data_IF_043586701285
#
_entry.id   IF_043586701285
#
_cell.length_a   1.000
_cell.length_b   1.000
_cell.length_c   1.000
_cell.angle_alpha   90.00
_cell.angle_beta   90.00
_cell.angle_gamma   90.00
#
_symmetry.space_group_name_H-M   'P 1'
#
loop_
_entity.id
_entity.type
_entity.pdbx_description
1 polymer ?
#
# COMPACT_ATOMS: atom_id res chain seq x y z
N UNK A 1 -7.06 -3.99 15.24
CA UNK A 1 -5.69 -4.43 15.65
C UNK A 1 -5.38 -2.74 16.07
N UNK A 2 -5.48 -2.10 15.55
CA UNK A 2 -5.18 -0.30 16.10
C UNK A 2 -5.88 0.28 17.20
N UNK A 3 -6.76 -0.10 17.23
CA UNK A 3 -8.42 0.27 18.57
C UNK A 3 -7.51 -1.00 19.80
N UNK A 4 -6.69 -2.12 19.52
CA UNK A 4 -6.70 -2.69 20.88
C UNK A 4 -5.24 -2.60 20.83
N UNK A 5 -4.50 -2.37 20.23
CA UNK A 5 -2.89 -1.99 20.40
C UNK A 5 -2.69 -1.38 22.03
N UNK A 6 -3.59 -0.42 21.93
CA UNK A 6 -3.76 1.12 22.76
C UNK A 6 -2.60 1.88 22.12
N UNK A 7 -2.38 1.85 21.29
CA UNK A 7 -1.44 3.26 20.62
C UNK A 7 -2.58 4.30 20.20
N UNK A 8 -3.94 4.48 20.20
CA UNK A 8 -4.94 4.57 19.91
C UNK A 8 -5.31 5.77 21.07
N UNK A 9 -5.58 6.90 21.20
CA UNK A 9 -6.08 7.78 22.24
C UNK A 9 -7.80 7.46 22.56
N UNK A 10 -8.32 6.71 23.48
CA UNK A 10 -9.87 6.24 23.91
C UNK A 10 -10.81 7.68 23.38
N UNK A 11 -10.09 8.46 22.99
CA UNK A 11 -11.16 9.96 22.96
C UNK A 11 -11.87 9.99 21.46
N UNK A 12 -10.90 8.70 20.61
CA UNK A 12 -10.99 9.11 19.30
C UNK A 12 -12.24 8.29 19.37
N UNK A 13 -13.59 8.68 18.63
CA UNK A 13 -14.65 7.82 18.61
C UNK A 13 -14.05 6.99 17.12
N UNK A 14 -14.03 5.77 17.37
CA UNK A 14 -14.29 4.79 15.92
C UNK A 14 -14.56 5.21 14.90
N UNK A 15 -14.52 5.92 13.81
CA UNK A 15 -15.12 5.69 12.13
C UNK A 15 -14.73 4.31 11.83
N UNK A 16 -15.69 3.97 11.00
CA UNK A 16 -15.82 3.09 10.22
C UNK A 16 -14.75 3.43 9.06
N UNK A 17 -13.49 2.40 8.86
CA UNK A 17 -12.41 2.84 7.95
C UNK A 17 -11.63 3.78 7.84
N UNK A 18 -10.93 3.59 9.07
CA UNK A 18 -9.66 4.44 10.13
C UNK A 18 -8.77 4.98 8.55
N UNK A 19 -8.34 4.18 8.13
CA UNK A 19 -7.14 4.34 7.21
C UNK A 19 -7.46 4.87 5.47
N UNK A 20 -9.09 4.79 5.55
CA UNK A 20 -9.44 5.39 4.05
C UNK A 20 -9.70 7.25 4.51
N UNK A 21 -8.78 7.96 4.25
CA UNK A 21 -8.75 9.02 4.87
C UNK A 21 -9.18 9.68 3.08
N UNK A 22 -8.93 9.68 2.02
CA UNK A 22 -9.16 9.93 1.30
C UNK A 22 -10.80 10.53 0.46
N UNK A 23 -11.30 10.77 -0.19
CA UNK A 23 -12.40 12.01 -0.70
C UNK A 23 -13.15 10.38 -1.60
N UNK A 24 -11.76 9.93 -3.05
CA UNK A 24 -12.40 9.04 -3.57
C UNK A 24 -12.05 7.65 -3.09
N UNK A 25 -11.59 7.22 -1.78
CA UNK A 25 -11.35 6.15 -1.60
C UNK A 25 -12.64 5.71 0.05
N UNK A 26 -13.30 7.14 0.47
CA UNK A 26 -14.79 6.94 1.26
C UNK A 26 -16.22 6.92 0.34
N UNK A 27 -15.45 7.42 -0.91
CA UNK A 27 -17.14 7.63 -2.10
C UNK A 27 -17.11 6.26 -2.79
N UNK A 28 -15.46 5.71 -3.20
CA UNK A 28 -15.91 4.19 -3.76
C UNK A 28 -16.33 3.20 -2.56
N UNK A 29 -15.53 2.86 -1.13
CA UNK A 29 -15.25 2.09 -0.01
C UNK A 29 -14.83 1.05 -0.67
N UNK A 30 -13.04 1.64 -1.29
CA UNK A 30 -11.94 0.95 -1.55
C UNK A 30 -10.72 1.16 -1.33
N UNK A 31 -9.53 1.13 -0.81
CA UNK A 31 -8.29 1.12 -0.76
C UNK A 31 -7.79 1.64 -2.16
N UNK A 32 -7.12 2.85 -2.23
CA UNK A 32 -6.93 3.48 -2.94
C UNK A 32 -4.72 3.26 -3.24
N UNK A 33 -4.44 3.85 -1.93
CA UNK A 33 -3.44 4.33 -2.03
C UNK A 33 -3.06 3.54 -0.71
N UNK A 34 -1.56 2.84 -0.48
CA UNK A 34 -0.88 2.03 0.41
C UNK A 34 -1.17 3.21 1.49
N UNK A 35 -1.49 3.10 3.00
CA UNK A 35 -1.02 3.40 4.21
C UNK A 35 0.13 2.74 4.99
N UNK A 36 0.49 3.14 6.08
CA UNK A 36 1.56 3.42 6.87
C UNK A 36 1.29 3.56 8.36
N UNK A 37 1.21 2.16 8.96
CA UNK A 37 0.73 2.41 10.52
C UNK A 37 1.32 2.02 11.13
N UNK A 38 1.50 1.70 12.47
CA UNK A 38 2.96 1.15 13.46
C UNK A 38 2.42 1.41 14.80
N UNK A 39 2.15 0.18 15.10
CA UNK A 39 1.30 -0.71 16.36
C UNK A 39 3.11 -1.03 17.55
N UNK A 40 2.45 -0.57 18.59
CA UNK A 40 3.10 -1.25 19.91
C UNK A 40 2.77 -2.35 20.61
N UNK A 41 2.97 -3.90 20.32
CA UNK A 41 2.15 -5.20 21.40
C UNK A 41 3.26 -5.42 21.93
N UNK A 42 3.26 -5.45 23.02
CA UNK A 42 4.19 -5.69 24.10
C UNK A 42 5.71 -5.45 23.95
N UNK A 43 6.70 -5.94 23.78
CA UNK A 43 8.07 -5.68 23.04
C UNK A 43 8.06 -5.49 22.04
N UNK A 44 7.33 -5.84 20.75
CA UNK A 44 6.98 -5.81 19.40
C UNK A 44 6.52 -4.51 19.23
N UNK A 45 7.59 -4.16 17.76
CA UNK A 45 7.18 -2.77 16.93
C UNK A 45 6.30 -3.96 15.52
N UNK A 46 4.83 -3.13 15.72
CA UNK A 46 4.46 -3.93 14.35
C UNK A 46 4.32 -2.98 12.87
N UNK A 47 5.11 -2.87 12.17
CA UNK A 47 4.72 -1.87 11.23
C UNK A 47 3.69 -2.85 10.25
N UNK A 48 2.41 -1.84 9.46
CA UNK A 48 1.32 -2.81 9.22
C UNK A 48 1.70 -1.59 7.58
N UNK A 49 1.29 -2.72 6.33
CA UNK A 49 0.90 -1.37 5.71
C UNK A 49 -0.19 -2.30 4.55
N UNK A 50 -1.03 -1.23 5.06
CA UNK A 50 -2.73 -1.40 4.74
C UNK A 50 -2.30 -1.53 2.79
N UNK A 51 -2.71 -2.31 2.01
CA UNK A 51 -2.56 -2.63 0.63
C UNK A 51 -3.79 -2.54 -0.20
N UNK A 52 -4.09 -1.82 -0.96
CA UNK A 52 -4.92 -1.86 -2.13
C UNK A 52 -5.01 -3.32 -2.67
N UNK A 53 -6.20 -3.69 -2.51
CA UNK A 53 -6.75 -5.35 -3.11
C UNK A 53 -7.10 -5.17 -4.89
N UNK A 54 -7.36 -4.31 -5.12
CA UNK A 54 -7.94 -4.34 -6.58
C UNK A 54 -6.54 -4.43 -7.43
N UNK A 55 -6.55 -5.28 -8.84
CA UNK A 55 -5.72 -5.66 -9.61
C UNK A 55 -5.51 -4.62 -10.16
N UNK A 56 -6.26 -3.29 -10.24
CA UNK A 56 -6.05 -2.35 -10.66
C UNK A 56 -4.73 -1.30 -10.24
N UNK A 57 -4.12 -1.38 -9.06
CA UNK A 57 -3.21 -1.31 -8.25
C UNK A 57 -2.49 -2.18 -8.22
N UNK A 58 -1.87 -3.10 -9.20
CA UNK A 58 -1.27 -3.67 -8.88
C UNK A 58 -0.06 -3.64 -8.77
N UNK A 59 0.66 -2.28 -9.65
CA UNK A 59 2.36 -1.68 -9.02
C UNK A 59 2.68 -1.05 -7.76
N UNK A 60 1.32 -0.52 -6.93
CA UNK A 60 1.10 -0.56 -5.43
C UNK A 60 1.52 -1.36 -4.70
N UNK A 61 0.68 -2.18 -5.00
CA UNK A 61 1.17 -3.78 -4.27
C UNK A 61 2.19 -4.69 -4.56
N UNK A 62 3.34 -4.39 -5.40
CA UNK A 62 4.32 -4.88 -5.43
C UNK A 62 5.43 -3.84 -4.95
N UNK A 63 5.39 -2.50 -4.83
CA UNK A 63 6.05 -2.05 -4.04
C UNK A 63 5.87 -2.25 -2.78
N UNK A 64 4.52 -2.20 -1.87
CA UNK A 64 3.73 -2.69 -0.71
C UNK A 64 4.89 -4.07 -0.17
N UNK A 65 4.59 -4.64 -0.78
CA UNK A 65 5.35 -6.20 -0.52
C UNK A 65 6.98 -5.84 -0.70
N UNK A 66 7.77 -5.43 -1.34
CA UNK A 66 8.94 -4.86 -1.18
C UNK A 66 9.63 -4.39 0.32
N UNK A 67 8.72 -3.93 0.92
CA UNK A 67 8.87 -3.49 2.60
C UNK A 67 8.49 -4.12 3.51
N UNK A 68 7.83 -5.42 3.45
CA UNK A 68 6.96 -5.85 4.27
C UNK A 68 7.95 -7.09 4.11
N UNK A 69 8.04 -8.16 5.63
CA UNK A 69 8.64 -9.16 6.20
C UNK A 69 7.32 -10.32 6.02
N UNK A 70 6.12 -10.25 6.02
CA UNK A 70 4.67 -11.43 6.14
C UNK A 70 4.02 -10.58 5.33
N UNK A 71 2.97 -11.22 5.20
CA UNK A 71 1.53 -10.73 4.34
C UNK A 71 1.08 -11.66 5.45
N UNK A 72 -0.60 -10.92 5.81
CA UNK A 72 -1.98 -11.38 6.16
C UNK A 72 -2.94 -11.05 5.05
N UNK A 73 -2.93 -12.14 4.62
CA UNK A 73 -4.44 -12.64 3.40
C UNK A 73 -5.16 -12.82 4.19
N UNK A 74 -6.35 -11.40 4.00
CA UNK A 74 -7.67 -11.44 4.57
C UNK A 74 -8.79 -11.80 3.66
N UNK A 75 -9.27 -13.06 4.10
CA UNK A 75 -10.35 -13.97 3.62
C UNK A 75 -11.98 -13.53 4.19
N UNK A 76 -12.73 -12.80 3.19
CA UNK A 76 -14.24 -13.04 3.61
C UNK A 76 -14.72 -14.08 3.75
N UNK A 77 -14.85 -14.58 5.45
CA UNK A 77 -16.02 -16.25 5.61
C UNK A 77 -17.30 -16.20 4.42
N UNK A 78 -17.77 -15.22 4.40
CA UNK A 78 -18.86 -15.67 3.81
C UNK A 78 -18.65 -16.03 2.09
N UNK A 79 -17.43 -15.35 1.07
CA UNK A 79 -17.69 -14.94 0.04
C UNK A 79 -16.14 -15.91 -0.90
N UNK A 80 -15.53 -15.86 0.11
CA UNK A 80 -14.15 -16.66 0.25
C UNK A 80 -13.75 -16.26 -0.72
N UNK A 81 -12.06 -16.98 -1.07
CA UNK A 81 -11.15 -15.93 -1.89
C UNK A 81 -11.46 -15.44 -3.14
N UNK A 82 -11.66 -14.14 -2.98
CA UNK A 82 -12.16 -13.34 -4.47
C UNK A 82 -10.69 -12.99 -5.40
N UNK A 83 -11.26 -12.57 -6.50
CA UNK A 83 -10.38 -12.59 -7.37
C UNK A 83 -9.38 -11.65 -7.17
N UNK A 84 -9.31 -10.48 -6.62
CA UNK A 84 -8.64 -9.54 -6.01
C UNK A 84 -7.49 -10.59 -4.85
N UNK A 85 -8.33 -11.17 -4.20
CA UNK A 85 -7.22 -12.29 -3.24
C UNK A 85 -5.99 -13.03 -4.40
N UNK A 86 -6.49 -13.66 -5.22
CA UNK A 86 -5.76 -14.43 -6.25
C UNK A 86 -4.29 -13.88 -6.71
N UNK A 87 -4.98 -12.47 -7.30
CA UNK A 87 -3.72 -11.66 -7.88
C UNK A 87 -2.33 -11.24 -6.44
N UNK A 88 -3.35 -10.54 -5.29
CA UNK A 88 -2.20 -10.36 -4.50
C UNK A 88 -1.57 -11.44 -3.52
N UNK A 89 -2.28 -12.70 -3.72
CA UNK A 89 -1.21 -13.74 -3.30
C UNK A 89 -0.39 -14.31 -4.46
N UNK A 90 -0.92 -14.46 -5.56
CA UNK A 90 0.13 -14.47 -6.76
C UNK A 90 1.54 -13.51 -6.64
N UNK A 91 1.33 -12.20 -6.42
CA UNK A 91 2.31 -11.36 -6.14
C UNK A 91 2.93 -11.94 -4.78
N UNK A 92 2.19 -12.10 -3.41
CA UNK A 92 3.33 -12.34 -2.59
C UNK A 92 4.09 -13.94 -2.36
N UNK A 93 3.30 -14.54 -3.50
CA UNK A 93 4.46 -15.63 -3.66
C UNK A 93 5.39 -15.90 -4.65
N UNK A 94 4.98 -15.13 -5.73
CA UNK A 94 6.52 -14.69 -6.38
C UNK A 94 7.64 -13.63 -5.27
N UNK A 95 7.50 -13.30 -4.51
CA UNK A 95 8.43 -12.48 -3.97
C UNK A 95 8.71 -13.65 -2.12
N UNK A 96 8.46 -15.06 -2.46
CA UNK A 96 8.45 -15.81 -1.22
C UNK A 96 7.68 -15.59 0.00
N UNK A 97 6.70 -15.00 -0.41
CA UNK A 97 5.72 -15.08 1.14
C UNK A 97 5.36 -16.46 1.56
N UNK A 98 5.33 -16.80 3.03
CA UNK A 98 4.42 -17.06 3.70
C UNK A 98 2.95 -16.74 4.14
N UNK A 99 1.60 -16.81 3.59
CA UNK A 99 0.82 -15.89 4.22
C UNK A 99 0.37 -16.42 5.41
N UNK A 100 -0.32 -15.50 6.21
CA UNK A 100 -1.42 -15.97 7.52
C UNK A 100 -2.55 -15.64 7.26
N UNK A 101 -3.52 -16.39 6.79
CA UNK A 101 -4.57 -16.24 6.44
C UNK A 101 -5.58 -16.30 7.78
N UNK A 102 -6.49 -14.79 7.23
CA UNK A 102 -7.29 -14.46 8.18
C UNK A 102 -8.41 -14.27 7.78
N UNK A 103 -9.42 -15.30 8.33
CA UNK A 103 -10.61 -15.71 8.03
C UNK A 103 -11.53 -14.61 8.49
N UNK A 104 -11.62 -13.51 7.80
CA UNK A 104 -13.02 -12.46 8.77
C UNK A 104 -14.17 -12.17 8.12
N UNK A 105 -14.79 -11.59 9.33
CA UNK A 105 -16.32 -11.77 9.18
C UNK A 105 -17.29 -12.68 9.54
N UNK A 106 -16.88 -13.52 10.30
CA UNK A 106 -17.30 -14.51 10.91
C UNK A 106 -18.64 -14.70 11.68
N UNK A 107 -18.49 -13.45 12.17
CA UNK A 107 -20.39 -12.73 12.38
C UNK A 107 -21.04 -12.54 11.75
N UNK A 108 -21.03 -12.85 10.21
CA UNK A 108 -21.80 -12.60 9.24
C UNK A 108 -22.92 -13.56 8.88
N UNK A 109 -23.85 -13.73 9.02
CA UNK A 109 -25.26 -14.48 8.40
C UNK A 109 -24.83 -15.49 7.04
N UNK A 110 -24.47 -16.87 7.65
CA UNK A 110 -23.89 -17.54 5.77
C UNK A 110 -22.49 -17.48 6.03
N UNK A 111 -21.55 -16.72 7.25
CA UNK A 111 -20.46 -17.31 7.50
C UNK A 111 -20.01 -18.95 7.37
N UNK A 112 -18.73 -19.33 6.23
CA UNK A 112 -18.50 -20.43 6.44
C UNK A 112 -17.10 -20.79 7.06
N UNK A 113 -16.94 -21.00 8.08
CA UNK A 113 -15.35 -20.63 8.53
C UNK A 113 -14.49 -21.78 8.11
N UNK A 114 -14.95 -23.24 8.42
CA UNK A 114 -14.78 -24.52 7.70
C UNK A 114 -14.65 -24.56 6.64
N UNK A 115 -15.56 -23.90 5.67
CA UNK A 115 -15.35 -24.01 4.30
C UNK A 115 -14.26 -22.66 3.67
N UNK A 116 -13.95 -21.64 4.30
CA UNK A 116 -13.11 -20.72 3.42
C UNK A 116 -11.63 -21.28 3.42
N UNK A 117 -10.94 -21.98 4.89
CA UNK A 117 -10.16 -22.26 4.78
C UNK A 117 -9.25 -23.39 3.09
N UNK A 118 -10.47 -24.31 3.08
CA UNK A 118 -10.25 -24.78 2.07
C UNK A 118 -10.40 -24.35 0.42
N UNK A 119 -11.04 -23.23 0.40
CA UNK A 119 -11.01 -22.64 -1.07
C UNK A 119 -9.72 -21.55 -0.71
N UNK A 120 -9.48 -21.33 0.21
CA UNK A 120 -7.99 -20.84 0.02
C UNK A 120 -6.80 -21.42 -0.18
N UNK A 121 -6.77 -22.72 0.42
CA UNK A 121 -5.53 -24.24 0.09
C UNK A 121 -5.94 -24.29 -1.44
N UNK A 122 -6.82 -24.69 -1.96
CA UNK A 122 -7.40 -24.82 -3.28
C UNK A 122 -6.89 -23.54 -4.22
N UNK A 123 -6.77 -22.35 -3.79
CA UNK A 123 -6.75 -21.13 -4.61
C UNK A 123 -4.80 -21.45 -4.52
N UNK A 124 -4.16 -21.59 -3.62
CA UNK A 124 -3.09 -21.39 -3.52
C UNK A 124 -2.71 -22.86 -4.10
N UNK A 125 -2.80 -24.02 -3.98
CA UNK A 125 -2.37 -25.20 -4.86
C UNK A 125 -2.38 -24.75 -5.99
N UNK A 126 -3.54 -24.14 -6.79
CA UNK A 126 -3.75 -23.70 -8.23
C UNK A 126 -2.89 -22.39 -8.50
N UNK A 127 -2.22 -22.13 -7.60
CA UNK A 127 -1.07 -20.64 -7.58
C UNK A 127 0.27 -21.53 -7.54
N UNK A 128 0.21 -22.80 -7.52
CA UNK A 128 2.02 -23.25 -7.26
C UNK A 128 2.50 -22.93 -6.37
N UNK A 129 1.24 -23.18 -4.96
CA UNK A 129 1.92 -22.96 -3.83
C UNK A 129 3.01 -24.29 -3.33
N UNK A 130 4.41 -23.90 -2.54
CA UNK A 130 5.13 -24.42 -2.17
C UNK A 130 4.50 -25.52 -0.75
N UNK A 131 4.93 -26.56 -0.43
CA UNK A 131 4.46 -27.19 1.25
C UNK A 131 4.53 -26.08 2.19
N UNK A 132 5.30 -24.91 2.15
CA UNK A 132 5.51 -24.27 3.36
C UNK A 132 4.19 -23.08 3.32
N UNK A 133 3.93 -22.89 2.18
CA UNK A 133 3.39 -21.88 1.85
C UNK A 133 1.59 -22.46 1.79
N UNK A 134 1.87 -23.96 2.03
CA UNK A 134 0.33 -25.22 1.32
C UNK A 134 -0.34 -25.06 2.93
N UNK A 135 0.82 -25.01 4.40
CA UNK A 135 0.62 -25.38 5.40
C UNK A 135 0.60 -23.53 6.20
N UNK A 136 -0.11 -23.04 5.80
CA UNK A 136 -0.86 -21.86 6.32
C UNK A 136 -1.31 -21.70 7.99
N UNK A 137 -0.54 -21.28 8.38
CA UNK A 137 -1.56 -20.60 9.70
C UNK A 137 -2.95 -19.69 9.77
N UNK A 138 -3.86 -20.34 10.14
CA UNK A 138 -5.28 -19.97 9.96
C UNK A 138 -5.91 -19.13 11.61
N UNK A 139 -6.27 -18.15 10.81
CA UNK A 139 -7.09 -17.43 12.48
C UNK A 139 -8.13 -16.78 12.04
N UNK A 140 -9.26 -16.89 12.91
CA UNK A 140 -10.79 -16.51 12.25
C UNK A 140 -11.10 -14.94 13.25
N UNK A 141 -11.54 -14.16 12.65
CA UNK A 141 -11.48 -13.10 12.74
C UNK A 141 -13.19 -12.50 12.74
N UNK A 142 -14.01 -11.30 13.53
CA UNK A 142 -14.90 -10.38 13.32
C UNK A 142 -14.19 -9.19 13.83
N UNK A 143 -13.61 -8.32 12.48
CA UNK A 143 -12.70 -7.43 12.93
C UNK A 143 -13.87 -6.17 13.41
N UNK A 144 -15.42 -6.03 12.78
CA UNK A 144 -15.93 -5.26 13.65
C UNK A 144 -16.10 -5.21 15.39
N UNK A 145 -16.46 -6.70 16.05
CA UNK A 145 -16.64 -6.97 17.07
C UNK A 145 -15.22 -6.77 17.80
N UNK A 146 -14.49 -6.93 16.80
CA UNK A 146 -12.66 -6.82 17.66
C UNK A 146 -12.48 -8.28 18.15
N UNK A 147 -12.97 -9.38 17.87
CA UNK A 147 -12.58 -10.51 18.14
C UNK A 147 -11.94 -11.39 17.23
N UNK A 148 -11.18 -12.32 17.61
CA UNK A 148 -9.79 -13.32 17.05
C UNK A 148 -9.77 -14.23 18.01
N UNK A 149 -9.60 -15.93 17.12
CA UNK A 149 -9.72 -16.94 17.39
C UNK A 149 -8.82 -18.06 16.68
N UNK A 150 -7.97 -19.39 17.14
CA UNK A 150 -7.29 -19.93 15.86
C UNK A 150 -8.54 -20.98 16.19
N UNK A 151 -9.64 -21.16 16.45
CA UNK A 151 -10.87 -21.79 16.38
C UNK A 151 -12.10 -21.38 16.20
N UNK A 152 -13.08 -21.24 15.18
CA UNK A 152 -14.51 -20.48 15.12
C UNK A 152 -15.16 -20.56 16.27
N UNK A 153 -15.03 -21.49 17.03
CA UNK A 153 -15.88 -22.35 17.82
C UNK A 153 -15.40 -21.88 19.31
N UNK A 154 -13.80 -21.24 19.41
CA UNK A 154 -13.71 -21.07 20.50
C UNK A 154 -13.29 -19.80 20.22
N UNK A 155 -13.31 -18.14 20.07
CA UNK A 155 -13.33 -16.56 19.97
C UNK A 155 -12.67 -16.29 21.15
N UNK A 156 -11.48 -15.79 20.87
CA UNK A 156 -11.53 -15.05 21.98
C UNK A 156 -12.34 -13.23 21.81
N UNK A 157 -12.63 -13.18 23.52
CA UNK A 157 -13.46 -11.23 23.73
C UNK A 157 -12.50 -10.17 22.98
N UNK A 158 -10.87 -10.55 22.65
CA UNK A 158 -10.44 -9.55 21.95
C UNK A 158 -9.39 -9.94 20.74
N UNK A 159 -8.72 -9.58 20.21
CA UNK A 159 -7.51 -9.58 19.04
C UNK A 159 -6.27 -9.92 19.37
N UNK A 160 -5.97 -10.14 20.38
CA UNK A 160 -4.92 -11.28 21.06
C UNK A 160 -4.21 -12.48 19.71
N UNK A 161 -5.66 -12.85 19.97
CA UNK A 161 -4.66 -14.27 19.07
C UNK A 161 -4.33 -13.81 17.94
N UNK A 162 -4.72 -13.14 16.77
CA UNK A 162 -4.43 -12.23 15.87
C UNK A 162 -3.20 -11.75 15.96
N UNK A 163 -2.91 -10.81 17.00
CA UNK A 163 -1.11 -10.43 17.51
C UNK A 163 -0.70 -11.75 18.28
N UNK A 164 -0.97 -12.83 18.82
CA UNK A 164 -0.01 -13.71 19.10
C UNK A 164 0.71 -14.83 18.02
N UNK A 165 -0.23 -14.88 17.14
CA UNK A 165 -0.15 -15.43 15.64
C UNK A 165 1.23 -14.64 14.98
N UNK A 166 0.56 -13.43 14.97
CA UNK A 166 1.72 -12.68 14.30
C UNK A 166 3.23 -12.37 14.63
N UNK A 167 3.42 -12.87 15.80
CA UNK A 167 4.57 -12.55 16.61
C UNK A 167 5.19 -14.12 16.52
N UNK A 168 4.56 -15.10 16.67
CA UNK A 168 4.95 -16.37 16.63
C UNK A 168 4.97 -16.70 14.94
N UNK A 169 4.59 -16.17 14.39
CA UNK A 169 4.49 -17.10 12.92
C UNK A 169 4.96 -15.72 12.07
N UNK A 170 5.49 -14.94 12.18
CA UNK A 170 6.25 -13.52 11.23
C UNK A 170 7.85 -13.64 12.07
N UNK A 171 8.42 -14.29 10.91
CA UNK A 171 10.40 -14.41 11.33
C UNK A 171 10.67 -12.73 11.52
N UNK A 172 11.29 -12.26 12.54
CA UNK A 172 11.58 -10.77 12.65
C UNK A 172 12.64 -10.39 11.63
N UNK A 173 12.57 -9.29 10.79
CA UNK A 173 13.34 -9.10 10.03
C UNK A 173 14.85 -9.35 10.31
N UNK A 174 16.05 -9.82 9.09
CA UNK A 174 17.52 -10.00 9.47
C UNK A 174 18.10 -8.28 8.87
N UNK A 175 18.38 -7.49 9.94
CA UNK A 175 18.93 -6.28 9.23
C UNK A 175 20.72 -5.81 9.94
N UNK A 176 21.06 -5.39 9.75
CA UNK A 176 22.15 -4.67 9.69
C UNK A 176 22.28 -3.21 10.44
N UNK A 177 21.80 -3.09 11.57
CA UNK A 177 21.91 -2.02 12.21
C UNK A 177 23.55 -0.87 12.39
N UNK A 178 24.70 -1.88 12.14
CA UNK A 178 25.96 -0.93 12.05
C UNK A 178 27.01 -0.98 11.08
N UNK A 179 26.21 -1.55 9.86
CA UNK A 179 26.27 -0.84 8.38
C UNK A 179 26.29 0.44 7.60
N UNK A 180 26.51 0.60 7.01
CA UNK A 180 26.52 2.18 6.05
C UNK A 180 24.71 1.95 5.91
N UNK A 181 24.63 3.14 5.91
CA UNK A 181 22.85 3.39 5.32
C UNK A 181 22.62 3.27 4.07
N UNK A 182 21.53 2.41 4.05
CA UNK A 182 20.86 2.09 2.57
C UNK A 182 19.47 1.89 3.38
N UNK A 183 18.36 2.70 2.59
CA UNK A 183 17.38 2.71 1.95
C UNK A 183 17.06 3.01 0.53
N UNK A 184 15.80 2.13 0.66
CA UNK A 184 14.78 2.36 -0.92
C UNK A 184 13.41 2.88 -0.49
N UNK A 185 13.61 4.08 -1.30
CA UNK A 185 11.92 5.04 -1.42
C UNK A 185 11.00 3.91 -2.39
N UNK A 186 10.14 3.39 -1.60
CA UNK A 186 8.99 2.95 -2.32
C UNK A 186 7.81 3.68 -2.77
N UNK A 187 7.45 4.38 -1.98
CA UNK A 187 5.92 5.52 -2.14
C UNK A 187 6.32 7.11 -1.94
N UNK A 188 5.79 8.12 -2.58
CA UNK A 188 6.16 9.49 -2.36
C UNK A 188 4.82 9.61 -1.89
N UNK A 189 4.85 11.16 -1.03
CA UNK A 189 3.51 11.63 -0.53
C UNK A 189 4.19 13.08 -0.60
N UNK A 190 3.25 14.26 -0.86
CA UNK A 190 3.50 15.35 -1.04
C UNK A 190 2.33 16.18 0.26
N UNK A 191 3.15 17.29 0.74
CA UNK A 191 2.71 18.23 1.61
C UNK A 191 3.01 19.81 1.20
N UNK A 192 2.12 20.36 1.26
CA UNK A 192 2.34 22.11 0.51
C UNK A 192 3.38 22.19 1.46
N UNK A 193 3.50 22.00 2.41
CA UNK A 193 4.67 23.02 3.99
C UNK A 193 6.24 22.28 3.63
N UNK A 194 6.02 21.04 3.26
CA UNK A 194 7.26 20.08 3.13
C UNK A 194 7.98 19.77 1.94
N UNK A 195 7.16 19.82 0.91
CA UNK A 195 7.01 19.42 -0.34
C UNK A 195 6.79 17.45 -0.18
N UNK A 196 7.93 17.35 -1.03
CA UNK A 196 8.15 15.93 -1.53
C UNK A 196 8.26 14.70 -0.24
N UNK A 197 7.42 13.85 0.41
CA UNK A 197 8.03 13.03 1.24
C UNK A 197 8.16 11.37 0.43
N UNK A 198 9.43 11.28 1.26
CA UNK A 198 9.30 9.56 0.19
C UNK A 198 9.29 9.03 1.64
N UNK A 199 8.93 7.68 1.49
CA UNK A 199 9.19 6.91 2.14
C UNK A 199 9.19 5.72 2.02
N UNK A 200 9.99 4.89 2.93
CA UNK A 200 10.44 3.54 2.66
C UNK A 200 11.09 2.96 3.82
N UNK A 201 11.32 1.45 3.34
CA UNK A 201 11.97 1.05 4.52
C UNK A 201 13.67 1.01 4.54
N UNK A 202 14.18 1.52 5.35
CA UNK A 202 15.51 1.41 5.79
C UNK A 202 16.24 -0.18 5.77
N UNK A 203 17.29 -0.57 5.16
CA UNK A 203 17.37 -2.19 4.38
C UNK A 203 18.90 -2.01 5.75
N UNK A 204 19.43 -1.33 5.78
CA UNK A 204 20.92 -1.18 6.50
C UNK A 204 21.38 0.03 6.87
N UNK A 205 21.95 -0.14 8.13
CA UNK A 205 22.33 0.66 8.58
C UNK A 205 21.20 1.99 9.67
N UNK A 206 21.62 3.33 9.96
CA UNK A 206 20.60 4.10 10.52
C UNK A 206 20.38 5.43 10.11
N UNK A 207 19.39 5.93 10.07
CA UNK A 207 18.76 7.16 9.64
C UNK A 207 18.72 8.15 10.62
N UNK A 208 19.04 9.36 10.85
CA UNK A 208 19.09 10.72 11.42
C UNK A 208 18.80 11.87 11.19
N UNK A 209 17.84 12.40 11.54
CA UNK A 209 17.84 14.08 11.10
C UNK A 209 18.96 14.88 10.81
N UNK A 210 18.96 15.74 9.92
CA UNK A 210 20.20 15.92 9.50
C UNK A 210 20.98 15.58 8.82
N UNK A 211 20.73 14.36 8.66
CA UNK A 211 22.41 13.36 7.69
C UNK A 211 22.21 13.97 6.33
N UNK A 212 23.46 14.01 6.30
CA UNK A 212 23.81 14.17 4.55
C UNK A 212 23.67 12.84 3.83
N UNK A 213 23.26 12.58 2.63
CA UNK A 213 23.39 11.84 2.33
C UNK A 213 23.67 11.46 0.63
N UNK A 214 23.77 10.14 0.11
CA UNK A 214 24.05 10.50 -1.66
C UNK A 214 22.45 9.67 -2.24
N UNK A 215 21.79 10.18 -2.93
CA UNK A 215 20.89 9.59 -3.61
C UNK A 215 21.11 8.69 -5.20
N UNK A 216 20.70 7.93 -5.31
CA UNK A 216 21.41 7.01 -6.65
C UNK A 216 19.61 6.87 -6.73
N UNK A 217 19.85 6.99 -8.27
CA UNK A 217 17.84 7.01 -9.35
C UNK A 217 19.37 5.44 -10.14
N UNK A 218 17.36 4.92 -10.45
CA UNK A 218 18.16 3.88 -11.55
C UNK A 218 18.61 3.52 -12.42
N UNK A 219 19.54 4.84 -12.89
CA UNK A 219 20.17 4.65 -13.81
C UNK A 219 21.89 5.08 -12.88
N UNK A 220 21.72 4.42 -11.81
CA UNK A 220 22.89 4.51 -10.91
C UNK A 220 23.84 5.91 -11.11
N UNK A 221 22.84 7.41 -11.38
CA UNK A 221 23.41 8.66 -10.94
C UNK A 221 23.53 8.62 -9.67
N UNK A 222 24.55 9.51 -9.69
CA UNK A 222 24.65 9.81 -7.72
C UNK A 222 24.61 11.44 -7.64
N UNK A 223 23.53 11.49 -6.91
CA UNK A 223 23.21 13.02 -6.46
C UNK A 223 23.44 13.11 -4.96
N UNK A 224 23.67 14.60 -4.50
CA UNK A 224 24.21 15.03 -2.98
C UNK A 224 22.70 15.11 -2.45
N UNK A 225 22.05 15.06 -1.68
CA UNK A 225 21.19 15.49 -0.74
C UNK A 225 21.33 15.61 0.95
N UNK A 226 20.46 16.33 1.47
CA UNK A 226 20.10 15.97 2.96
C UNK A 226 19.13 16.23 3.83
N UNK A 227 18.77 14.72 4.65
CA UNK A 227 17.40 14.76 5.03
C UNK A 227 17.23 15.78 6.00
N UNK A 228 15.63 15.83 6.10
CA UNK A 228 15.50 16.80 6.95
C UNK A 228 15.23 16.36 8.25
N UNK A 229 14.23 15.96 7.77
CA UNK A 229 13.43 15.47 8.92
C UNK A 229 13.44 13.82 8.80
N UNK A 230 13.27 13.10 10.03
CA UNK A 230 12.86 11.67 9.75
C UNK A 230 11.61 11.54 10.45
N UNK A 231 10.33 11.08 9.74
CA UNK A 231 8.82 10.69 10.89
C UNK A 231 8.66 9.15 10.91
N UNK A 232 8.83 8.78 11.75
CA UNK A 232 8.09 7.55 11.83
C UNK A 232 6.78 7.52 11.69
N UNK A 233 5.79 5.98 11.79
CA UNK A 233 4.56 6.16 11.87
C UNK A 233 4.17 5.73 13.45
N UNK A 234 2.70 6.23 14.19
CA UNK A 234 2.29 5.55 14.91
C UNK A 234 0.89 5.80 14.87
N UNK A 235 0.30 5.11 14.95
CA UNK A 235 -1.25 4.68 14.72
C UNK A 235 -1.46 5.35 13.26
N UNK A 236 -2.28 6.13 13.55
CA UNK A 236 -2.52 7.53 11.71
C UNK A 236 -1.33 8.36 11.58
N UNK A 237 -0.65 8.84 12.72
CA UNK A 237 0.01 10.14 12.92
C UNK A 237 1.55 9.89 12.20
N UNK A 238 1.61 10.96 11.32
CA UNK A 238 3.39 10.87 11.16
C UNK A 238 4.23 11.45 12.33
N UNK A 239 5.26 10.87 12.73
CA UNK A 239 5.18 11.30 14.15
C UNK A 239 6.89 11.64 13.86
N UNK A 240 7.74 12.75 14.35
CA UNK A 240 9.51 12.91 14.31
C UNK A 240 10.03 11.98 15.03
N UNK A 241 11.06 11.26 14.70
CA UNK A 241 11.70 10.68 15.35
C UNK A 241 13.10 11.26 15.11
N UNK A 242 14.20 10.91 16.05
CA UNK A 242 15.50 11.35 16.31
C UNK A 242 16.31 10.76 15.01
N UNK A 243 15.69 9.47 14.95
CA UNK A 243 16.73 8.37 15.19
C UNK A 243 15.43 7.35 14.61
N UNK A 244 16.06 6.55 13.31
CA UNK A 244 15.18 4.95 13.11
C UNK A 244 16.63 4.00 12.26
N UNK A 245 16.26 3.18 12.42
CA UNK A 245 17.22 1.57 12.26
C UNK A 245 16.41 0.89 10.90
N UNK A 246 17.48 0.08 10.51
CA UNK A 246 17.23 -0.96 9.62
C UNK A 246 16.21 -1.73 9.91
N UNK A 247 15.35 -2.39 8.88
CA UNK A 247 14.42 -3.04 9.56
C UNK A 247 12.72 -1.71 9.92
N UNK A 248 12.88 -0.62 10.24
CA UNK A 248 12.08 0.27 9.71
C UNK A 248 11.61 1.05 8.82
N UNK A 249 10.27 1.26 9.00
CA UNK A 249 9.39 1.87 7.72
C UNK A 249 9.34 3.13 7.97
N UNK A 250 9.67 4.14 7.27
CA UNK A 250 10.08 5.56 7.66
C UNK A 250 9.87 6.59 6.50
N UNK A 251 9.20 7.61 6.72
CA UNK A 251 8.99 8.91 6.10
C UNK A 251 10.22 9.97 6.29
N UNK A 252 10.91 10.20 4.91
CA UNK A 252 12.05 11.57 4.87
C UNK A 252 11.77 12.50 4.42
N UNK A 253 11.96 13.85 4.57
CA UNK A 253 11.81 15.24 4.06
C UNK A 253 12.69 15.79 4.01
N UNK A 254 13.01 16.85 3.28
CA UNK A 254 13.86 17.67 2.16
C UNK A 254 14.99 17.42 1.58
N UNK A 255 14.65 15.96 0.68
CA UNK A 255 15.14 15.57 -0.87
C UNK A 255 13.75 16.63 -1.98
N UNK A 256 14.81 16.94 -2.96
CA UNK A 256 13.78 17.53 -3.74
C UNK A 256 14.47 17.64 -4.91
N UNK A 257 14.70 16.74 -5.90
CA UNK A 257 13.79 16.08 -6.69
C UNK A 257 13.60 14.46 -5.90
N UNK A 258 12.91 14.00 -5.98
CA UNK A 258 12.86 12.28 -5.28
C UNK A 258 12.25 11.35 -5.83
N UNK A 259 12.55 10.29 -6.29
CA UNK A 259 12.16 9.77 -7.12
C UNK A 259 11.52 8.26 -6.61
N UNK A 260 10.45 7.45 -6.60
CA UNK A 260 10.42 6.06 -6.55
C UNK A 260 11.56 5.33 -6.69
N UNK A 261 11.85 3.73 -6.24
CA UNK A 261 13.17 3.22 -6.81
C UNK A 261 14.44 4.11 -6.38
N UNK A 262 14.11 5.44 -6.01
CA UNK A 262 16.10 5.95 -5.42
C UNK A 262 16.43 5.34 -4.24
N UNK A 263 17.56 5.23 -4.27
CA UNK A 263 18.34 4.53 -3.16
C UNK A 263 19.02 5.49 -2.52
N UNK A 264 18.59 5.74 -1.26
CA UNK A 264 18.92 6.51 -0.27
C UNK A 264 20.52 5.64 0.60
N UNK A 265 22.15 6.46 0.09
CA UNK A 265 22.95 5.63 0.86
C UNK A 265 24.06 6.67 1.34
N UNK A 266 24.50 5.98 2.44
CA UNK A 266 25.50 6.68 2.82
C UNK A 266 26.68 7.79 1.70
N UNK A 267 26.95 8.82 2.19
CA UNK A 267 27.64 9.35 1.04
C UNK A 267 29.34 8.49 0.43
N UNK A 268 29.77 7.76 1.66
CA UNK A 268 30.74 7.41 1.47
C UNK A 268 30.37 5.60 1.07
N UNK A 269 29.51 5.11 1.06
CA UNK A 269 29.33 4.05 0.60
C UNK A 269 27.99 3.72 -0.33
N UNK A 270 28.13 4.16 -1.80
CA UNK A 270 26.96 3.79 -3.13
C UNK A 270 26.93 2.39 -3.48
N UNK A 271 25.69 2.10 -2.75
CA UNK A 271 25.58 0.83 -3.29
C UNK A 271 23.93 1.31 -3.70
N UNK A 272 23.55 0.86 -4.80
CA UNK A 272 22.34 0.92 -5.38
C UNK A 272 21.42 -0.72 -5.46
N UNK A 273 19.83 -0.59 -4.46
CA UNK A 273 19.48 -2.04 -4.56
C UNK A 273 18.45 -1.70 -5.67
N UNK A 274 17.96 -2.86 -5.76
CA UNK A 274 17.75 -3.21 -7.24
C UNK A 274 16.42 -2.46 -7.20
N UNK A 275 15.84 -1.99 -8.73
CA UNK A 275 14.81 -0.80 -8.56
C UNK A 275 13.59 -1.48 -8.51
N UNK A 276 12.44 -1.04 -7.95
CA UNK A 276 11.32 -1.54 -8.02
C UNK A 276 10.70 -1.90 -8.96
N UNK A 277 10.52 -3.31 -9.58
CA UNK A 277 9.69 -3.03 -10.79
C UNK A 277 8.23 -3.16 -10.79
N UNK A 278 7.67 -2.30 -12.03
CA UNK A 278 6.12 -1.79 -12.05
C UNK A 278 6.14 -2.27 -12.79
N UNK A 279 4.91 -3.25 -13.20
CA UNK A 279 4.41 -3.46 -14.60
C UNK A 279 4.28 -1.93 -15.73
N UNK A 280 4.41 -2.34 -16.94
CA UNK A 280 4.38 -1.04 -17.81
C UNK A 280 3.17 -0.79 -18.31
N UNK A 281 2.49 0.38 -18.28
CA UNK A 281 1.15 0.67 -18.71
C UNK A 281 0.78 0.37 -19.86
N UNK A 282 -0.39 -0.08 -20.30
CA UNK A 282 -0.32 -1.43 -21.36
C UNK A 282 -1.69 -0.07 -21.81
N UNK A 283 -2.74 0.72 -21.66
CA UNK A 283 -3.74 1.35 -22.06
C UNK A 283 -3.17 2.74 -22.13
N UNK A 284 -3.49 3.15 -23.55
CA UNK A 284 -3.39 4.82 -23.72
C UNK A 284 -4.87 5.42 -23.83
N UNK A 285 -4.78 6.45 -22.90
CA UNK A 285 -6.03 7.50 -23.33
C UNK A 285 -5.70 9.24 -23.52
N UNK A 286 -6.84 9.27 -23.97
CA UNK A 286 -6.18 10.71 -24.40
C UNK A 286 -7.32 11.75 -23.48
N UNK A 287 -6.88 12.90 -22.53
CA UNK A 287 -6.98 13.84 -22.21
C UNK A 287 -7.63 14.69 -22.54
N UNK A 288 -8.62 15.78 -22.84
CA UNK A 288 -8.58 17.04 -23.48
C UNK A 288 -9.84 17.81 -22.30
N UNK A 289 -9.94 19.32 -22.45
CA UNK A 289 -10.77 19.43 -22.40
C UNK A 289 -12.43 19.34 -23.38
N UNK A 290 -12.97 19.18 -22.65
CA UNK A 290 -14.70 18.94 -23.74
C UNK A 290 -14.61 20.40 -24.75
N UNK A 291 -14.54 20.04 -25.89
CA UNK A 291 -15.08 21.31 -27.05
C UNK A 291 -16.00 21.21 -28.00
N UNK A 292 -17.09 20.04 -27.12
CA UNK A 292 -18.42 20.35 -27.84
C UNK A 292 -19.37 21.58 -27.17
N UNK A 293 -20.34 21.55 -27.34
CA UNK A 293 -21.68 22.78 -27.61
C UNK A 293 -21.88 23.27 -26.31
N UNK A 294 -21.58 22.42 -25.60
CA UNK A 294 -22.15 22.51 -24.31
C UNK A 294 -20.74 22.88 -23.18
N UNK A 295 -19.39 22.86 -23.75
CA UNK A 295 -18.31 23.08 -23.29
C UNK A 295 -18.46 24.68 -21.86
N UNK A 296 -17.83 24.27 -21.15
CA UNK A 296 -18.14 25.35 -20.06
C UNK A 296 -19.45 24.86 -19.14
N UNK A 297 -20.42 24.49 -19.32
CA UNK A 297 -21.55 24.81 -18.72
C UNK A 297 -21.21 23.85 -17.42
N UNK A 298 -21.12 22.91 -17.53
CA UNK A 298 -20.72 22.02 -15.60
C UNK A 298 -18.87 21.59 -15.74
N UNK A 299 -19.21 21.80 -14.54
CA UNK A 299 -17.33 21.01 -14.16
C UNK A 299 -16.66 22.76 -14.01
N UNK A 300 -16.02 22.55 -12.65
CA UNK A 300 -15.03 23.70 -12.26
C UNK A 300 -13.28 23.94 -12.89
N UNK A 301 -13.01 22.67 -13.13
CA UNK A 301 -11.96 22.18 -13.18
C UNK A 301 -11.56 21.83 -14.31
N UNK A 302 -12.08 22.50 -15.81
CA UNK A 302 -12.30 21.27 -16.69
C UNK A 302 -11.16 22.11 -18.56
N UNK A 303 -10.04 23.19 -17.59
CA UNK A 303 -9.29 23.50 -18.91
C UNK A 303 -8.15 22.89 -18.49
N UNK A 304 -7.45 22.89 -19.68
CA UNK A 304 -6.50 22.24 -19.74
C UNK A 304 -5.24 22.06 -19.12
N UNK A 305 -5.05 23.77 -18.47
CA UNK A 305 -4.33 24.04 -17.34
C UNK A 305 -4.39 23.04 -16.00
N UNK A 306 -6.25 22.70 -15.86
CA UNK A 306 -6.32 21.80 -14.22
C UNK A 306 -6.14 20.60 -14.76
N UNK A 307 -6.12 20.01 -15.94
CA UNK A 307 -6.35 19.26 -15.99
C UNK A 307 -4.97 18.69 -16.16
N UNK A 308 -3.91 19.27 -16.80
CA UNK A 308 -2.45 19.20 -16.33
C UNK A 308 -1.78 19.22 -15.09
N UNK A 309 -2.07 19.96 -14.06
CA UNK A 309 -2.11 19.89 -12.99
C UNK A 309 -2.40 18.86 -11.91
N UNK A 310 -3.45 18.83 -12.38
CA UNK A 310 -4.20 17.33 -11.97
C UNK A 310 -3.68 16.21 -12.34
N UNK A 311 -3.00 15.75 -13.33
CA UNK A 311 -2.15 14.31 -13.75
C UNK A 311 -0.85 14.96 -13.26
N UNK A 312 -0.27 16.04 -12.95
CA UNK A 312 1.49 16.11 -12.52
C UNK A 312 0.86 15.90 -11.04
N UNK A 313 -0.06 16.10 -10.47
CA UNK A 313 0.22 15.65 -9.02
C UNK A 313 -0.49 13.92 -8.56
N UNK A 314 -1.27 13.36 -9.90
CA UNK A 314 -1.35 12.03 -9.79
C UNK A 314 -0.18 11.28 -9.85
N UNK A 315 1.02 11.73 -10.99
CA UNK A 315 2.39 11.40 -11.31
C UNK A 315 3.23 10.98 -9.99
N UNK A 316 2.81 11.98 -9.13
CA UNK A 316 3.82 11.92 -7.85
C UNK A 316 3.47 11.22 -6.71
N UNK A 317 2.00 10.11 -7.02
CA UNK A 317 1.38 9.13 -6.09
C UNK A 317 1.59 7.55 -7.33
N UNK A 318 1.11 7.92 -8.64
CA UNK A 318 0.97 6.71 -8.79
C UNK A 318 2.40 6.65 -10.18
N UNK A 319 3.30 5.72 -9.89
CA UNK A 319 4.34 5.40 -10.95
C UNK A 319 3.77 4.22 -11.88
N UNK A 320 2.75 3.60 -11.81
CA UNK A 320 2.08 3.37 -13.29
C UNK A 320 1.71 4.38 -14.28
N UNK A 321 1.21 5.15 -13.76
CA UNK A 321 0.66 6.41 -14.48
C UNK A 321 1.55 7.49 -15.77
N UNK A 322 1.69 7.28 -16.59
CA UNK A 322 2.60 7.93 -17.50
C UNK A 322 1.39 9.58 -18.08
N UNK A 323 2.13 10.42 -18.21
CA UNK A 323 1.54 11.23 -18.93
C UNK A 323 2.49 12.21 -19.82
N UNK A 324 2.68 12.66 -21.22
CA UNK A 324 3.06 12.74 -22.08
C UNK A 324 2.26 14.17 -23.00
N UNK A 325 2.43 15.09 -22.96
CA UNK A 325 1.93 16.55 -23.84
C UNK A 325 2.20 16.06 -24.97
N UNK A 326 1.48 15.87 -25.80
CA UNK A 326 1.01 15.99 -27.25
C UNK A 326 1.65 17.04 -27.84
N UNK A 327 1.38 17.04 -29.78
CA UNK A 327 1.87 18.11 -30.64
C UNK A 327 0.95 18.98 -30.20
N UNK A 328 -0.47 19.19 -29.76
CA UNK A 328 -1.87 19.72 -29.02
C UNK A 328 -1.03 20.14 -27.90
N UNK A 329 -1.43 21.08 -27.33
CA UNK A 329 -0.78 21.61 -26.20
C UNK A 329 -2.05 21.64 -24.85
N UNK A 330 -3.35 21.50 -25.80
CA UNK A 330 -4.59 21.23 -25.12
C UNK A 330 -4.83 19.36 -24.44
N UNK A 331 -4.22 18.75 -25.50
CA UNK A 331 -4.16 17.13 -25.39
C UNK A 331 -3.05 16.69 -24.38
N UNK A 332 -3.57 15.59 -23.60
CA UNK A 332 -2.54 14.92 -22.74
C UNK A 332 -2.46 13.62 -23.47
N UNK A 333 -1.63 12.74 -23.64
CA UNK A 333 -1.55 11.27 -23.88
C UNK A 333 -1.11 10.97 -22.38
N UNK A 334 -2.04 9.70 -21.60
CA UNK A 334 -2.40 9.22 -20.52
C UNK A 334 -2.29 7.83 -21.03
N UNK A 335 -0.81 7.54 -19.89
CA UNK A 335 -0.67 5.65 -20.18
C UNK A 335 -0.82 5.65 -19.13
N UNK A 336 -2.04 4.24 -18.53
CA UNK A 336 -2.31 3.54 -17.58
C UNK A 336 -2.07 1.95 -17.57
N UNK A 337 -2.07 1.15 -16.19
CA UNK A 337 -2.14 -0.11 -16.76
C UNK A 337 -3.23 -0.42 -16.61
N UNK A 338 -4.37 0.22 -15.99
CA UNK A 338 -5.59 -0.36 -16.08
C UNK A 338 -6.61 0.87 -16.57
N UNK A 339 -7.71 0.80 -16.67
CA UNK A 339 -8.94 1.72 -17.14
C UNK A 339 -9.55 1.56 -15.29
N UNK A 340 -9.28 2.82 -14.95
CA UNK A 340 -10.01 2.99 -13.82
C UNK A 340 -11.72 3.12 -13.86
N UNK A 341 -12.15 2.07 -13.43
CA UNK A 341 -13.67 1.74 -13.50
C UNK A 341 -14.33 3.26 -13.17
N UNK A 342 -14.90 3.63 -14.29
CA UNK A 342 -15.57 5.09 -14.91
C UNK A 342 -17.16 4.88 -13.42
N UNK A 343 -17.38 6.10 -13.03
CA UNK A 343 -18.83 5.57 -12.63
C UNK A 343 -19.76 5.40 -13.73
N UNK A 344 -19.65 5.43 -14.64
CA UNK A 344 -20.49 5.11 -15.64
C UNK A 344 -19.99 3.16 -15.98
N UNK A 345 -19.38 2.55 -15.28
CA UNK A 345 -18.80 0.88 -16.03
C UNK A 345 -19.34 0.33 -14.40
N UNK A 346 -19.56 0.78 -13.24
CA UNK A 346 -20.60 0.78 -11.93
C UNK A 346 -21.92 1.05 -12.42
N UNK A 347 -22.52 1.77 -12.99
CA UNK A 347 -24.00 1.71 -13.45
C UNK A 347 -24.04 0.53 -14.50
N UNK A 348 -24.06 -1.28 -14.20
CA UNK A 348 -23.90 -2.01 -15.25
C UNK A 348 -25.49 -1.33 -16.59
N UNK A 349 -24.34 -1.42 -17.56
CA UNK A 349 -25.25 -1.13 -18.65
C UNK A 349 -26.83 -1.60 -18.97
N UNK A 350 -27.42 -1.04 -18.55
CA UNK A 350 -29.15 -1.08 -18.77
C UNK A 350 -29.33 -0.39 -20.17
N UNK A 351 -28.48 -0.83 -21.16
CA UNK A 351 -28.83 -0.56 -22.42
C UNK A 351 -30.50 -0.87 -22.70
N UNK A 352 -31.69 -0.23 -22.79
CA UNK A 352 -32.56 -0.68 -23.05
C UNK A 352 -32.63 -1.17 -24.57
N UNK A 353 -32.76 -2.35 -24.49
CA UNK A 353 -32.90 -2.92 -26.10
C UNK A 353 -34.38 -2.76 -26.32
N UNK A 354 -33.54 -1.55 -27.20
CA UNK A 354 -34.77 -0.98 -28.39
C UNK A 354 -35.14 -2.30 -29.50
N UNK A 355 -35.97 -2.64 -29.34
CA UNK A 355 -37.05 -3.74 -30.58
C UNK A 355 -36.78 -2.74 -31.63
#
# INVERSE_FOLDING_TARGET
>A
MLQQSGTFDSRLAPTSRVLDSNDLEKERGITILSKNTSIKWQNYQINIVDTPGHADFGGEVERVLSMVDSVLLLVDAVEGPMPQTRFVTQKAFEMGFNPIVVVNKIDRDGARPDWTPNQTFELFDNLGANDDQLDFPTIYCSAIQGIAGTDPDQMADDMKPLFQAIVDKVKPPEVDTTGPLQMQISTLDYNSYVGVIGIGRIKRGTLQNNLPVKILNQENQSRTGKVAQVLGFLGLEKISVETASAGDIVAITGIDPLNISDTICDPANLEMLPPLTVDEPTITMMFQPNTGPFAGQEGKYVTSRNIWERLQTELLHNVALRVEKTADAEKFQVCLLYTSPSPRDQRGSRMPSSA
#
